data_IF_316057625079
#
_entry.id   IF_316057625079
#
_cell.length_a   1.000
_cell.length_b   1.000
_cell.length_c   1.000
_cell.angle_alpha   90.00
_cell.angle_beta   90.00
_cell.angle_gamma   90.00
#
_symmetry.space_group_name_H-M   'P 1'
#
loop_
_entity.id
_entity.type
_entity.pdbx_description
1 polymer ?
#
# COMPACT_ATOMS: atom_id res chain seq x y z
N UNK A 1 16.93 6.12 -2.09
CA UNK A 1 15.55 5.42 -1.63
C UNK A 1 14.37 6.50 -1.88
N UNK A 2 13.37 5.97 -2.18
CA UNK A 2 12.27 7.00 -2.86
C UNK A 2 11.15 6.66 -1.86
N UNK A 3 10.93 8.09 -1.10
CA UNK A 3 9.79 8.26 -0.38
C UNK A 3 8.35 8.50 -1.20
N UNK A 4 7.12 7.81 -0.66
CA UNK A 4 5.71 8.54 -1.54
C UNK A 4 4.83 8.48 -0.10
N UNK A 5 4.24 9.27 -0.71
CA UNK A 5 3.17 9.72 0.14
C UNK A 5 2.04 8.70 0.46
N UNK A 6 1.38 8.21 1.51
CA UNK A 6 0.73 7.43 1.15
C UNK A 6 -0.60 7.22 2.01
N UNK A 7 -1.68 7.88 1.29
CA UNK A 7 -2.88 8.04 2.50
C UNK A 7 -3.44 6.82 2.95
N UNK A 8 -3.11 5.63 2.94
CA UNK A 8 -3.58 4.60 3.71
C UNK A 8 -2.35 4.17 5.29
N UNK A 9 -1.43 4.95 5.21
CA UNK A 9 -0.24 4.90 6.40
C UNK A 9 -0.68 6.16 7.18
N UNK A 10 -1.20 6.87 6.52
CA UNK A 10 -1.02 8.50 7.18
C UNK A 10 0.02 9.50 6.99
N UNK A 11 0.79 8.72 5.91
CA UNK A 11 1.69 9.87 5.71
C UNK A 11 3.09 9.45 4.76
N UNK A 12 4.59 9.70 4.51
CA UNK A 12 5.17 9.18 4.05
C UNK A 12 5.94 7.96 4.11
N UNK A 13 5.63 6.85 3.20
CA UNK A 13 6.11 5.38 3.56
C UNK A 13 7.63 5.21 2.44
N UNK A 14 8.31 4.49 2.70
CA UNK A 14 9.21 4.07 1.42
C UNK A 14 8.54 3.42 0.52
N UNK A 15 9.14 3.70 -0.76
CA UNK A 15 8.81 3.14 -2.13
C UNK A 15 8.05 1.66 -2.04
N UNK A 16 9.43 0.62 -1.44
CA UNK A 16 8.91 -0.68 -1.10
C UNK A 16 8.02 -0.87 -0.71
N UNK A 17 8.24 -0.23 0.73
CA UNK A 17 6.53 -0.74 1.39
C UNK A 17 5.40 -0.28 0.62
N UNK A 18 5.24 0.72 -0.45
CA UNK A 18 4.44 1.06 -1.08
C UNK A 18 3.81 0.02 -1.98
N UNK A 19 5.23 -0.54 -2.42
CA UNK A 19 5.23 -1.81 -3.28
C UNK A 19 4.28 -2.88 -3.03
N UNK A 20 4.90 -3.44 -1.76
CA UNK A 20 4.91 -4.31 -1.19
C UNK A 20 3.14 -4.19 -1.03
N UNK A 21 2.53 -2.75 -0.55
CA UNK A 21 1.04 -3.07 -0.09
C UNK A 21 0.43 -3.29 -1.86
N UNK A 22 0.87 -2.29 -2.82
CA UNK A 22 0.31 -2.47 -3.74
C UNK A 22 0.03 -4.32 -4.78
N UNK A 23 0.89 -4.98 -4.22
CA UNK A 23 1.10 -6.61 -4.38
C UNK A 23 -0.62 -7.33 -3.55
N UNK A 24 -0.28 -6.86 -2.67
CA UNK A 24 -1.37 -7.30 -1.94
C UNK A 24 -2.87 -6.80 -2.23
N UNK A 25 -2.69 -5.69 -2.48
CA UNK A 25 -4.00 -5.19 -3.33
C UNK A 25 -4.75 -6.09 -4.43
N UNK A 26 -3.83 -6.08 -5.44
CA UNK A 26 -3.72 -6.85 -6.73
C UNK A 26 -4.05 -8.32 -6.32
N UNK A 27 -3.56 -8.84 -5.04
CA UNK A 27 -3.93 -10.33 -4.96
C UNK A 27 -2.85 -11.26 -5.69
N UNK A 28 -1.79 -10.34 -5.98
CA UNK A 28 -0.48 -10.78 -6.41
C UNK A 28 0.47 -11.41 -5.39
N UNK A 29 0.49 -10.97 -3.81
CA UNK A 29 0.93 -11.25 -2.66
C UNK A 29 0.10 -11.27 -1.20
N UNK A 30 0.46 -12.51 -0.62
CA UNK A 30 -0.41 -12.91 0.85
C UNK A 30 -0.24 -11.33 1.44
N UNK A 31 -1.12 -11.49 2.16
CA UNK A 31 -1.27 -9.85 3.24
C UNK A 31 0.02 -9.76 4.11
N UNK A 32 0.65 -10.72 4.65
CA UNK A 32 1.50 -10.74 5.58
C UNK A 32 2.59 -9.87 4.87
N UNK A 33 2.89 -9.54 3.41
CA UNK A 33 3.62 -9.16 2.44
C UNK A 33 3.68 -7.59 3.18
N UNK A 34 2.47 -6.90 3.09
CA UNK A 34 2.76 -5.44 3.17
C UNK A 34 2.49 -5.50 5.18
N UNK A 35 2.94 -4.14 5.78
CA UNK A 35 2.79 -4.10 6.99
C UNK A 35 1.56 -3.97 7.40
N UNK A 36 1.28 -4.67 8.82
CA UNK A 36 0.40 -5.41 9.51
C UNK A 36 -0.88 -3.57 9.71
N UNK A 37 0.09 -2.89 9.83
CA UNK A 37 -0.56 -1.69 10.02
C UNK A 37 -1.85 -1.16 9.06
N UNK A 38 -1.43 -1.87 7.86
CA UNK A 38 -2.14 -1.18 6.56
C UNK A 38 -3.09 -2.13 6.28
N UNK A 39 -2.71 -3.44 6.44
CA UNK A 39 -3.95 -4.80 6.49
C UNK A 39 -4.84 -4.39 7.49
N UNK A 40 -5.09 -4.16 8.53
CA UNK A 40 -5.94 -3.81 9.49
C UNK A 40 -6.51 -2.82 9.07
N UNK A 41 -6.49 -1.75 8.97
CA UNK A 41 -7.25 -0.82 8.33
C UNK A 41 -8.50 -1.59 7.45
N UNK A 42 -9.35 -0.73 7.85
CA UNK A 42 -10.52 -1.40 7.21
C UNK A 42 -11.02 -1.06 6.13
N UNK A 43 -11.03 -1.39 4.79
CA UNK A 43 -11.28 -0.40 3.28
C UNK A 43 -9.81 -0.50 3.22
N UNK A 44 -8.67 -0.96 3.30
CA UNK A 44 -7.50 -0.40 3.07
C UNK A 44 -7.36 -0.74 1.31
N UNK A 45 -7.67 -1.70 0.84
CA UNK A 45 -7.72 -2.17 -0.35
C UNK A 45 -8.02 -0.83 -1.20
N UNK A 46 -9.62 -0.02 -1.16
CA UNK A 46 -10.21 1.19 -1.66
C UNK A 46 -9.14 2.19 -1.58
N UNK A 47 -8.57 2.29 -0.13
CA UNK A 47 -7.92 3.53 0.19
C UNK A 47 -6.63 3.25 -0.71
N UNK A 48 -5.69 2.27 -1.11
CA UNK A 48 -4.65 1.88 -2.22
C UNK A 48 -4.63 2.25 -3.26
N UNK A 49 -6.19 1.70 -3.61
CA UNK A 49 -6.24 1.74 -5.30
C UNK A 49 -6.62 3.46 -5.35
N UNK A 50 -7.44 3.95 -4.54
CA UNK A 50 -7.59 6.31 -4.79
C UNK A 50 -5.94 6.49 -4.74
N UNK A 51 -5.06 5.86 -4.15
CA UNK A 51 -4.14 6.55 -4.00
C UNK A 51 -3.19 7.13 -5.22
N UNK A 52 -3.05 8.26 -5.06
CA UNK A 52 -2.75 9.25 -6.63
C UNK A 52 -0.87 8.30 -6.98
N UNK A 53 -0.38 7.53 -5.86
CA UNK A 53 0.83 7.11 -6.52
C UNK A 53 0.74 5.61 -6.67
N UNK A 54 -0.53 5.08 -6.42
CA UNK A 54 -1.33 3.48 -6.80
C UNK A 54 -0.68 3.41 -8.59
N UNK A 55 0.55 2.24 -8.71
CA UNK A 55 0.55 1.95 -9.85
C UNK A 55 -0.09 0.96 -10.67
N UNK A 56 -0.40 1.22 -12.10
CA UNK A 56 -1.57 0.29 -12.65
C UNK A 56 -0.78 -1.22 -13.13
N UNK A 57 0.49 -1.08 -12.99
CA UNK A 57 1.30 -2.00 -13.65
C UNK A 57 0.98 -3.47 -13.17
#
# INVERSE_FOLDING_TARGET
MTIVECPLMGGKIDDGICFDIHMVVEGAAPERTAPEKAVRIKGYKNICLNCPNHRDD
#
